data_IF_084547924307
#
_entry.id   IF_084547924307
#
_cell.length_a   1.000
_cell.length_b   1.000
_cell.length_c   1.000
_cell.angle_alpha   90.00
_cell.angle_beta   90.00
_cell.angle_gamma   90.00
#
_symmetry.space_group_name_H-M   'P 1'
#
loop_
_entity.id
_entity.type
_entity.pdbx_description
1 polymer ?
#
# COMPACT_ATOMS: atom_id res chain seq x y z
N UNK A 1 -17.24 -15.98 -19.18
CA UNK A 1 -16.97 -16.91 -19.37
C UNK A 1 -17.83 -18.35 -19.14
N UNK A 2 -18.01 -19.21 -19.25
CA UNK A 2 -18.24 -20.50 -19.14
C UNK A 2 -17.47 -21.20 -18.10
N UNK A 3 -18.03 -21.57 -16.71
CA UNK A 3 -16.87 -22.07 -15.97
C UNK A 3 -16.41 -23.26 -16.06
N UNK A 4 -15.03 -23.66 -15.83
CA UNK A 4 -15.00 -25.27 -16.12
C UNK A 4 -15.58 -26.35 -15.54
N UNK A 5 -15.99 -25.99 -14.55
CA UNK A 5 -16.57 -27.39 -13.91
C UNK A 5 -17.87 -27.46 -14.65
N UNK A 6 -18.45 -26.41 -15.25
CA UNK A 6 -19.87 -26.13 -16.26
C UNK A 6 -19.83 -27.14 -17.54
N UNK A 7 -18.19 -26.68 -18.13
CA UNK A 7 -18.10 -27.33 -19.30
C UNK A 7 -17.68 -29.05 -19.37
N UNK A 8 -16.95 -29.34 -18.32
CA UNK A 8 -16.62 -30.58 -17.72
C UNK A 8 -18.01 -31.51 -17.67
N UNK A 9 -18.99 -30.59 -16.91
CA UNK A 9 -19.95 -31.16 -16.91
C UNK A 9 -21.30 -31.71 -18.03
N UNK A 10 -21.22 -30.76 -18.86
CA UNK A 10 -21.13 -31.12 -20.48
C UNK A 10 -21.00 -31.86 -21.35
N UNK A 11 -19.21 -31.85 -21.26
CA UNK A 11 -18.78 -32.98 -22.00
C UNK A 11 -18.66 -34.61 -21.36
N UNK A 12 -19.20 -34.41 -19.98
CA UNK A 12 -19.55 -35.72 -19.48
C UNK A 12 -21.14 -36.19 -19.86
N UNK A 13 -22.30 -35.42 -20.06
CA UNK A 13 -23.35 -35.25 -20.82
C UNK A 13 -23.54 -35.77 -22.00
N UNK A 14 -22.45 -35.08 -22.72
CA UNK A 14 -22.33 -35.60 -24.09
C UNK A 14 -22.00 -37.22 -24.25
N UNK A 15 -20.88 -37.58 -23.37
CA UNK A 15 -20.27 -38.81 -23.26
C UNK A 15 -21.41 -39.64 -23.02
N UNK A 16 -22.16 -39.46 -22.01
CA UNK A 16 -23.33 -40.36 -21.63
C UNK A 16 -23.68 -40.97 -22.87
N UNK A 17 -24.16 -40.29 -24.13
CA UNK A 17 -25.18 -40.73 -25.01
C UNK A 17 -24.38 -41.39 -25.97
N UNK A 18 -22.58 -41.70 -25.55
CA UNK A 18 -22.30 -42.59 -26.23
C UNK A 18 -21.23 -43.84 -25.79
N UNK A 19 -21.46 -43.85 -24.16
CA UNK A 19 -20.74 -45.05 -23.45
C UNK A 19 -21.66 -44.92 -22.37
N UNK A 20 -21.58 -45.91 -21.37
CA UNK A 20 -22.65 -46.42 -20.47
C UNK A 20 -21.74 -45.71 -19.47
N UNK A 21 -22.78 -45.68 -17.69
CA UNK A 21 -22.13 -44.78 -16.39
C UNK A 21 -20.59 -45.70 -16.33
N UNK A 22 -20.79 -46.76 -15.75
CA UNK A 22 -19.64 -47.86 -15.34
C UNK A 22 -18.67 -47.46 -16.30
N UNK A 23 -18.51 -46.69 -17.26
CA UNK A 23 -17.16 -46.68 -18.21
C UNK A 23 -17.13 -45.14 -17.73
N UNK A 24 -17.75 -44.19 -17.79
CA UNK A 24 -17.46 -42.73 -17.28
C UNK A 24 -16.86 -42.88 -16.36
N UNK A 25 -17.80 -43.18 -15.04
CA UNK A 25 -16.89 -43.31 -13.58
C UNK A 25 -15.95 -44.50 -13.54
N UNK A 26 -15.31 -45.06 -14.35
CA UNK A 26 -14.28 -45.64 -13.97
C UNK A 26 -13.02 -44.80 -14.97
N UNK A 27 -12.76 -44.08 -16.03
CA UNK A 27 -12.18 -43.73 -16.39
C UNK A 27 -11.87 -41.86 -16.26
N UNK A 28 -12.62 -41.34 -15.76
CA UNK A 28 -12.96 -39.77 -15.68
C UNK A 28 -13.90 -39.18 -14.10
N UNK A 29 -13.70 -40.26 -13.20
CA UNK A 29 -13.85 -39.81 -11.95
C UNK A 29 -12.90 -38.86 -11.13
N UNK A 30 -11.37 -39.59 -11.46
CA UNK A 30 -10.25 -39.06 -10.97
C UNK A 30 -9.49 -37.96 -12.32
N UNK A 31 -10.19 -37.54 -13.16
CA UNK A 31 -9.92 -36.49 -13.67
C UNK A 31 -10.09 -35.28 -13.22
N UNK A 32 -8.72 -34.20 -13.17
CA UNK A 32 -8.62 -33.20 -13.36
C UNK A 32 -8.55 -31.77 -14.09
N UNK A 33 -9.47 -31.02 -14.13
CA UNK A 33 -9.57 -29.72 -15.49
C UNK A 33 -8.03 -29.17 -14.90
N UNK A 34 -7.07 -28.65 -15.76
CA UNK A 34 -6.01 -27.76 -15.39
C UNK A 34 -6.04 -27.02 -16.20
N UNK A 35 -6.71 -26.70 -17.63
CA UNK A 35 -6.78 -25.63 -17.95
C UNK A 35 -8.26 -26.08 -18.85
N UNK A 36 -9.16 -24.76 -19.69
CA UNK A 36 -9.82 -24.89 -20.50
C UNK A 36 -10.45 -23.55 -21.46
N UNK A 37 -9.81 -23.21 -22.55
CA UNK A 37 -9.99 -22.18 -23.19
C UNK A 37 -10.48 -22.84 -24.78
N UNK A 38 -10.90 -21.66 -25.53
CA UNK A 38 -11.72 -22.02 -26.84
C UNK A 38 -10.34 -22.45 -27.95
N UNK A 39 -9.08 -22.68 -27.83
CA UNK A 39 -8.07 -23.31 -27.98
C UNK A 39 -7.26 -24.83 -27.70
N UNK A 40 -8.10 -25.33 -26.36
CA UNK A 40 -7.11 -26.58 -25.93
C UNK A 40 -8.39 -26.55 -24.57
N UNK A 41 -8.15 -27.99 -24.61
CA UNK A 41 -8.38 -28.69 -23.04
C UNK A 41 -7.51 -29.08 -22.32
N UNK A 42 -7.17 -28.95 -21.18
CA UNK A 42 -5.53 -29.29 -20.41
C UNK A 42 -6.74 -30.21 -19.24
N UNK A 43 -6.42 -32.02 -19.27
CA UNK A 43 -6.88 -32.62 -18.17
C UNK A 43 -6.25 -33.10 -17.56
N UNK A 44 -5.65 -33.66 -16.11
CA UNK A 44 -4.72 -34.33 -15.31
C UNK A 44 -5.42 -36.03 -14.93
N UNK A 45 -4.61 -36.77 -15.31
CA UNK A 45 -5.01 -38.34 -14.77
C UNK A 45 -4.05 -38.51 -14.04
N UNK A 46 -3.77 -38.98 -12.94
CA UNK A 46 -3.07 -39.54 -11.84
C UNK A 46 -2.45 -40.85 -11.82
N UNK A 47 -3.38 -41.77 -12.87
CA UNK A 47 -2.68 -43.07 -13.09
C UNK A 47 -2.38 -42.87 -14.63
N UNK A 48 -1.22 -43.35 -15.54
CA UNK A 48 -0.40 -43.82 -16.52
C UNK A 48 -1.82 -44.37 -17.15
N UNK A 49 -2.08 -45.84 -16.90
CA UNK A 49 -3.29 -46.41 -17.53
C UNK A 49 -4.55 -46.20 -18.03
N UNK A 50 -4.68 -44.83 -17.08
CA UNK A 50 -5.78 -44.19 -17.55
C UNK A 50 -5.82 -43.39 -18.36
N UNK A 51 -4.86 -42.66 -18.28
CA UNK A 51 -4.27 -41.40 -19.21
C UNK A 51 -4.19 -42.02 -20.49
N UNK A 52 -3.54 -43.03 -20.60
CA UNK A 52 -3.46 -43.90 -22.06
C UNK A 52 -4.85 -44.19 -22.77
N UNK A 53 -5.72 -45.06 -21.87
CA UNK A 53 -6.84 -45.24 -22.74
C UNK A 53 -7.73 -44.06 -22.70
N UNK A 54 -7.36 -43.07 -22.02
CA UNK A 54 -8.24 -41.51 -22.70
C UNK A 54 -7.95 -40.79 -23.34
N UNK A 55 -6.92 -41.45 -23.84
CA UNK A 55 -5.71 -40.70 -25.11
C UNK A 55 -6.25 -41.92 -26.57
N UNK A 56 -6.45 -42.65 -25.98
CA UNK A 56 -5.87 -43.95 -27.48
C UNK A 56 -8.03 -44.16 -28.01
N UNK A 57 -8.86 -43.94 -26.72
CA UNK A 57 -9.98 -44.58 -27.16
C UNK A 57 -11.45 -43.64 -26.92
N UNK A 58 -10.94 -42.28 -25.82
CA UNK A 58 -12.14 -41.55 -25.60
C UNK A 58 -11.65 -39.96 -26.12
N UNK A 59 -10.52 -39.74 -26.43
CA UNK A 59 -10.02 -38.60 -27.03
C UNK A 59 -10.60 -38.09 -28.00
N UNK A 60 -11.34 -38.79 -28.74
CA UNK A 60 -12.30 -38.22 -30.44
C UNK A 60 -13.49 -38.09 -29.30
N UNK A 61 -14.00 -38.54 -28.73
CA UNK A 61 -15.43 -38.38 -28.08
C UNK A 61 -15.42 -37.22 -27.44
N UNK A 62 -14.38 -37.04 -26.86
CA UNK A 62 -14.05 -35.26 -25.65
C UNK A 62 -13.74 -34.19 -26.97
N UNK A 63 -12.58 -34.43 -27.99
CA UNK A 63 -13.02 -33.51 -29.14
C UNK A 63 -14.29 -32.86 -29.58
N UNK A 64 -15.15 -33.68 -30.02
CA UNK A 64 -16.60 -33.91 -30.61
C UNK A 64 -17.13 -33.31 -29.71
N UNK A 65 -17.44 -33.48 -28.28
CA UNK A 65 -17.89 -32.55 -26.98
C UNK A 65 -17.57 -31.36 -27.67
N UNK A 66 -16.30 -30.95 -27.31
CA UNK A 66 -15.91 -30.03 -27.28
C UNK A 66 -16.07 -28.93 -28.85
N UNK A 67 -16.31 -29.69 -29.65
CA UNK A 67 -16.80 -29.14 -31.43
C UNK A 67 -18.07 -28.43 -31.04
N UNK A 68 -18.94 -29.20 -30.23
CA UNK A 68 -19.75 -28.84 -30.35
C UNK A 68 -20.18 -27.78 -28.96
N UNK A 69 -19.52 -27.82 -28.38
CA UNK A 69 -19.61 -26.86 -26.97
C UNK A 69 -19.10 -25.27 -27.66
N UNK A 70 -17.82 -25.36 -28.10
CA UNK A 70 -17.35 -24.06 -28.39
C UNK A 70 -17.44 -23.70 -30.20
N UNK A 71 -17.81 -25.26 -31.03
CA UNK A 71 -17.53 -24.27 -32.29
C UNK A 71 -16.54 -24.21 -33.06
N UNK A 72 -15.69 -24.69 -32.48
CA UNK A 72 -13.87 -24.90 -32.70
C UNK A 72 -13.17 -26.07 -32.67
N UNK A 73 -11.97 -26.27 -32.95
CA UNK A 73 -11.41 -27.70 -32.82
C UNK A 73 -10.19 -27.40 -32.18
N UNK A 74 -10.78 -27.34 -30.48
CA UNK A 74 -10.23 -26.96 -29.12
C UNK A 74 -9.03 -28.58 -29.17
N UNK A 75 -8.30 -28.53 -29.30
CA UNK A 75 -6.86 -29.76 -28.58
C UNK A 75 -7.51 -30.31 -27.24
N UNK A 76 -7.39 -31.42 -27.09
CA UNK A 76 -6.91 -31.90 -26.17
C UNK A 76 -5.94 -32.13 -25.88
N UNK A 77 -5.26 -32.10 -24.33
CA UNK A 77 -4.03 -32.47 -23.73
C UNK A 77 -3.90 -33.49 -22.27
N UNK A 78 -3.80 -34.32 -22.00
CA UNK A 78 -3.96 -35.17 -21.24
C UNK A 78 -2.15 -35.32 -19.99
N UNK A 79 -2.44 -34.92 -19.29
CA UNK A 79 -1.23 -34.80 -18.45
C UNK A 79 -1.08 -35.99 -17.09
N UNK A 80 -0.22 -36.29 -17.08
CA UNK A 80 0.11 -37.32 -15.84
C UNK A 80 1.42 -36.24 -14.74
N UNK A 81 1.78 -36.93 -14.00
CA UNK A 81 2.30 -36.15 -12.65
C UNK A 81 3.47 -35.16 -12.87
N UNK A 82 4.43 -35.85 -13.90
CA UNK A 82 5.51 -35.17 -14.51
C UNK A 82 5.30 -34.28 -15.25
N UNK A 83 4.36 -34.49 -16.32
CA UNK A 83 4.16 -33.62 -17.58
C UNK A 83 3.23 -32.49 -16.70
N UNK A 84 2.21 -32.82 -15.70
CA UNK A 84 1.67 -31.66 -14.82
C UNK A 84 2.83 -30.88 -13.94
N UNK A 85 3.94 -31.51 -13.37
CA UNK A 85 4.80 -30.91 -12.51
C UNK A 85 5.46 -29.64 -13.89
N UNK A 86 5.84 -29.94 -14.93
CA UNK A 86 6.47 -29.72 -16.21
C UNK A 86 5.79 -28.68 -16.59
N UNK A 87 4.48 -28.61 -16.82
CA UNK A 87 3.15 -27.93 -17.31
C UNK A 87 3.03 -26.86 -16.39
N UNK A 88 3.10 -26.99 -14.77
CA UNK A 88 3.37 -25.92 -13.52
C UNK A 88 4.28 -25.22 -13.60
N UNK A 89 5.89 -25.95 -13.83
CA UNK A 89 6.83 -25.52 -13.81
C UNK A 89 7.04 -24.42 -14.79
N UNK A 90 6.22 -24.87 -16.37
CA UNK A 90 6.45 -24.24 -17.46
C UNK A 90 5.27 -23.28 -17.34
N UNK A 91 4.17 -23.78 -17.15
CA UNK A 91 2.64 -22.84 -16.52
C UNK A 91 2.77 -22.27 -15.26
N UNK A 92 3.41 -22.05 -14.55
CA UNK A 92 3.55 -20.78 -13.82
C UNK A 92 3.67 -19.32 -15.32
N UNK A 93 2.76 -19.59 -15.90
CA UNK A 93 2.49 -17.88 -16.07
C UNK A 93 3.01 -17.14 -15.06
N UNK A 94 4.51 -16.55 -15.40
CA UNK A 94 4.88 -15.08 -14.46
C UNK A 94 3.41 -14.40 -14.37
N UNK A 95 2.96 -14.61 -12.87
CA UNK A 95 1.52 -14.30 -12.70
C UNK A 95 1.68 -12.48 -13.41
N UNK A 96 1.16 -12.40 -14.36
CA UNK A 96 1.02 -11.32 -15.15
C UNK A 96 0.24 -10.49 -14.32
N UNK A 97 0.82 -9.95 -12.83
CA UNK A 97 0.18 -9.13 -12.20
C UNK A 97 0.14 -7.71 -13.49
N UNK A 98 -0.85 -7.56 -14.00
CA UNK A 98 -1.19 -6.55 -14.46
C UNK A 98 -1.20 -5.19 -13.51
N UNK A 99 0.25 -4.45 -13.67
CA UNK A 99 0.74 -3.20 -12.60
C UNK A 99 -0.05 -2.52 -13.31
N UNK A 100 -0.81 -1.42 -12.86
CA UNK A 100 -1.32 -0.51 -13.30
C UNK A 100 -0.42 0.25 -14.35
N UNK A 101 -0.68 0.42 -16.09
CA UNK A 101 -0.17 1.14 -16.84
C UNK A 101 -0.11 2.67 -16.71
N UNK A 102 -0.84 2.93 -15.69
CA UNK A 102 -0.33 4.75 -15.19
C UNK A 102 0.25 5.22 -14.45
N UNK A 103 0.68 3.87 -13.91
CA UNK A 103 2.11 4.26 -12.63
C UNK A 103 3.40 4.05 -13.67
N UNK A 104 4.03 4.83 -14.60
CA UNK A 104 5.29 5.14 -15.34
C UNK A 104 5.73 6.20 -14.77
N UNK A 105 7.12 6.42 -14.87
CA UNK A 105 8.21 7.40 -14.61
C UNK A 105 7.62 8.28 -15.87
N UNK A 106 7.30 8.88 -16.47
CA UNK A 106 6.80 9.64 -17.45
C UNK A 106 5.02 10.72 -16.32
N UNK A 107 4.62 9.33 -16.07
CA UNK A 107 3.52 10.35 -14.99
C UNK A 107 3.37 10.55 -13.71
N UNK A 108 5.15 10.73 -13.64
CA UNK A 108 5.69 10.54 -12.20
C UNK A 108 5.71 12.23 -11.64
N UNK A 109 5.19 12.95 -11.14
CA UNK A 109 5.61 14.91 -11.68
C UNK A 109 6.59 14.92 -10.77
N UNK A 110 8.53 14.85 -10.95
CA UNK A 110 9.45 15.14 -10.49
C UNK A 110 9.29 16.59 -9.90
N UNK A 111 10.15 17.09 -8.48
CA UNK A 111 9.94 17.83 -7.91
C UNK A 111 10.94 17.44 -6.96
N UNK A 112 12.05 18.70 -6.20
CA UNK A 112 13.01 18.46 -5.63
C UNK A 112 12.60 18.13 -4.06
N UNK A 113 11.56 17.38 -3.51
CA UNK A 113 11.48 16.57 -2.69
C UNK A 113 11.22 15.23 -3.46
N UNK A 114 11.33 14.55 -4.10
CA UNK A 114 11.32 13.32 -4.92
C UNK A 114 12.15 12.98 -5.69
N UNK A 115 13.02 13.82 -6.47
CA UNK A 115 14.14 13.66 -7.02
C UNK A 115 15.30 12.77 -7.31
N UNK A 116 15.30 12.51 -6.01
CA UNK A 116 16.40 11.86 -5.64
C UNK A 116 15.61 10.07 -5.78
N UNK A 117 14.57 9.95 -4.83
CA UNK A 117 14.38 8.77 -5.36
C UNK A 117 13.35 8.16 -6.52
N UNK A 118 13.11 9.00 -7.26
CA UNK A 118 12.90 8.40 -8.84
C UNK A 118 13.58 8.57 -9.70
N UNK A 119 14.94 9.26 -9.19
CA UNK A 119 16.49 9.49 -10.13
C UNK A 119 17.12 7.67 -9.53
N UNK A 120 17.20 7.20 -8.50
CA UNK A 120 17.32 5.81 -7.72
C UNK A 120 16.44 5.27 -8.85
N UNK A 121 15.28 4.92 -9.19
CA UNK A 121 14.31 4.57 -9.44
C UNK A 121 14.80 3.79 -10.78
N UNK A 122 14.70 4.98 -11.46
CA UNK A 122 15.36 4.89 -12.95
C UNK A 122 16.43 4.05 -13.28
N UNK A 123 17.63 4.24 -12.20
CA UNK A 123 18.78 3.54 -12.17
C UNK A 123 18.79 2.11 -11.84
N UNK A 124 17.93 2.02 -11.05
CA UNK A 124 17.19 0.31 -10.96
C UNK A 124 16.82 -0.39 -12.09
N UNK A 125 15.86 0.29 -12.29
CA UNK A 125 14.97 -0.09 -14.08
C UNK A 125 16.05 -0.36 -14.95
N UNK A 126 16.97 -0.03 -14.98
CA UNK A 126 18.06 0.32 -16.26
C UNK A 126 18.78 -0.63 -16.12
N UNK A 127 19.61 -1.32 -15.06
CA UNK A 127 20.60 -2.41 -14.63
C UNK A 127 20.15 -2.91 -13.17
N UNK A 128 19.18 -4.03 -13.18
CA UNK A 128 18.06 -4.27 -12.25
C UNK A 128 19.51 -5.47 -10.88
N UNK A 129 19.59 -5.20 -10.35
CA UNK A 129 20.86 -6.37 -9.18
C UNK A 129 21.68 -5.62 -9.23
N UNK A 130 22.38 -4.30 -9.71
CA UNK A 130 23.59 -4.16 -10.20
C UNK A 130 23.92 -3.02 -9.60
N UNK A 131 22.63 -1.90 -9.97
CA UNK A 131 22.93 -0.54 -9.15
C UNK A 131 22.88 -0.06 -8.01
N UNK A 132 21.85 -0.53 -7.46
CA UNK A 132 21.34 -0.22 -5.98
C UNK A 132 20.50 -1.01 -5.46
N UNK A 133 21.15 -2.44 -4.82
CA UNK A 133 20.03 -3.38 -4.07
C UNK A 133 20.66 -3.65 -2.88
N UNK A 134 19.63 -3.65 -2.12
CA UNK A 134 18.29 -3.36 -2.00
C UNK A 134 18.12 -1.67 -2.44
N UNK A 135 17.19 -1.28 -3.33
CA UNK A 135 16.58 -0.03 -3.06
C UNK A 135 15.23 0.36 -1.76
N UNK A 136 15.78 0.96 -1.31
CA UNK A 136 14.79 0.76 0.10
C UNK A 136 14.24 2.09 -0.29
N UNK A 137 12.72 3.17 -0.34
CA UNK A 137 11.96 4.09 -0.80
C UNK A 137 11.05 4.20 0.78
N UNK A 138 11.15 5.63 1.26
CA UNK A 138 11.05 5.93 2.29
C UNK A 138 10.07 7.46 2.56
N UNK A 139 9.19 7.29 3.48
CA UNK A 139 8.49 8.62 3.53
C UNK A 139 6.87 8.85 3.88
N UNK A 140 6.40 9.48 4.35
CA UNK A 140 4.80 9.58 4.84
C UNK A 140 4.12 9.39 3.99
N UNK A 141 2.83 8.34 4.12
CA UNK A 141 1.54 8.22 3.17
C UNK A 141 1.46 8.84 2.05
N UNK A 142 1.05 8.19 1.12
CA UNK A 142 0.19 9.17 0.03
C UNK A 142 1.74 9.77 -1.42
N UNK A 143 2.02 9.77 -0.77
CA UNK A 143 3.35 10.25 -1.78
C UNK A 143 3.68 9.87 -2.94
N UNK A 144 3.32 8.84 -3.38
CA UNK A 144 3.81 8.10 -4.92
C UNK A 144 4.93 6.71 -4.57
N UNK A 145 5.12 6.38 -3.46
CA UNK A 145 5.97 5.56 -2.95
C UNK A 145 5.69 4.43 -4.17
N UNK A 146 4.42 3.75 -4.00
CA UNK A 146 3.60 2.70 -4.69
C UNK A 146 4.09 3.05 -6.18
N UNK A 147 3.25 4.01 -6.61
CA UNK A 147 3.99 4.70 -7.94
C UNK A 147 5.02 4.24 -8.50
N UNK A 148 6.33 4.54 -7.67
CA UNK A 148 7.68 4.07 -8.19
C UNK A 148 8.09 2.99 -8.35
N UNK A 149 7.31 2.07 -6.90
CA UNK A 149 7.24 0.26 -7.56
C UNK A 149 6.88 0.26 -8.61
N UNK A 150 5.40 0.33 -9.18
CA UNK A 150 5.01 -0.02 -10.37
C UNK A 150 5.45 0.97 -11.93
N UNK A 151 6.34 1.75 -11.33
CA UNK A 151 6.86 2.43 -12.41
C UNK A 151 8.24 1.81 -12.88
N UNK A 152 8.39 0.85 -11.59
CA UNK A 152 10.02 0.02 -12.12
C UNK A 152 9.46 -1.03 -12.92
N UNK A 153 8.55 -1.53 -12.17
CA UNK A 153 8.17 -3.04 -12.62
C UNK A 153 7.89 -2.46 -14.30
N UNK A 154 6.87 -1.73 -14.66
CA UNK A 154 6.58 -1.79 -16.03
C UNK A 154 7.94 -1.43 -17.18
N UNK A 155 8.47 -0.52 -16.35
CA UNK A 155 10.05 -0.38 -17.01
C UNK A 155 10.97 -1.37 -17.32
N UNK A 156 11.09 -2.06 -16.41
CA UNK A 156 12.20 -3.44 -16.41
C UNK A 156 11.11 -4.34 -17.60
N UNK A 157 9.95 -4.88 -17.31
CA UNK A 157 9.12 -5.47 -17.87
C UNK A 157 8.92 -4.98 -19.38
N UNK A 158 9.26 -3.55 -19.96
CA UNK A 158 9.03 -3.06 -20.75
C UNK A 158 10.14 -3.54 -22.03
N UNK A 159 11.48 -3.65 -21.16
CA UNK A 159 12.80 -3.37 -21.67
C UNK A 159 12.85 -5.82 -21.65
N UNK A 160 12.17 -6.13 -20.68
CA UNK A 160 12.47 -7.30 -21.00
C UNK A 160 11.02 -8.20 -20.64
N UNK A 161 10.36 -8.82 -21.23
CA UNK A 161 9.00 -9.08 -20.61
C UNK A 161 9.00 -10.60 -20.11
N UNK A 162 10.22 -11.03 -20.13
CA UNK A 162 10.32 -12.59 -19.56
C UNK A 162 10.51 -12.31 -18.22
N UNK A 163 10.99 -11.22 -17.23
CA UNK A 163 11.66 -10.57 -16.13
C UNK A 163 10.23 -11.62 -15.34
N UNK A 164 10.49 -12.29 -14.39
CA UNK A 164 9.43 -12.71 -13.33
C UNK A 164 9.85 -11.66 -12.36
N UNK A 165 8.61 -10.92 -12.32
CA UNK A 165 8.53 -9.89 -11.26
C UNK A 165 7.21 -10.34 -10.14
N UNK A 166 7.98 -10.01 -8.73
CA UNK A 166 6.52 -10.64 -7.80
C UNK A 166 6.44 -9.03 -6.90
N UNK A 167 5.34 -8.70 -6.94
CA UNK A 167 5.13 -8.08 -6.21
C UNK A 167 3.89 -7.73 -5.15
N UNK A 168 4.11 -7.51 -3.70
CA UNK A 168 3.47 -7.90 -2.78
C UNK A 168 3.60 -6.61 -1.62
N UNK A 169 2.70 -6.58 -0.72
CA UNK A 169 2.17 -5.50 0.86
C UNK A 169 3.16 -6.38 1.70
N UNK A 170 3.28 -5.63 2.29
CA UNK A 170 3.89 -6.71 3.88
C UNK A 170 3.09 -7.42 4.60
N UNK A 171 1.84 -6.90 4.81
CA UNK A 171 0.60 -7.49 5.29
C UNK A 171 -0.21 -8.60 4.72
N UNK A 172 0.11 -8.37 3.38
CA UNK A 172 -0.43 -9.89 2.67
C UNK A 172 0.57 -10.93 2.52
N UNK A 173 2.15 -10.50 3.17
CA UNK A 173 3.24 -11.32 2.75
C UNK A 173 3.04 -12.19 4.05
N UNK A 174 3.22 -11.51 5.11
CA UNK A 174 2.45 -12.45 6.52
C UNK A 174 1.33 -12.89 6.14
N UNK A 175 0.35 -12.64 5.74
CA UNK A 175 -1.13 -13.53 5.54
C UNK A 175 -0.94 -14.74 5.16
N UNK A 176 -0.27 -14.56 3.91
CA UNK A 176 0.00 -15.69 2.92
C UNK A 176 1.43 -16.85 3.50
N UNK A 177 2.40 -16.37 4.40
CA UNK A 177 3.24 -17.36 4.91
C UNK A 177 2.33 -18.25 6.08
N UNK A 178 1.54 -17.54 6.96
CA UNK A 178 0.79 -17.96 7.71
C UNK A 178 -0.44 -19.05 7.31
N UNK A 179 -1.28 -18.21 6.27
CA UNK A 179 -1.50 -20.08 5.45
C UNK A 179 -0.82 -20.93 4.81
N UNK A 180 0.45 -21.00 4.55
CA UNK A 180 1.02 -21.79 3.29
C UNK A 180 1.53 -22.68 5.28
N UNK A 181 1.95 -22.22 5.88
CA UNK A 181 2.44 -23.09 6.96
C UNK A 181 0.91 -23.65 7.69
N UNK A 182 0.01 -23.18 7.57
CA UNK A 182 -1.59 -23.38 8.20
C UNK A 182 -2.02 -25.16 7.16
N UNK A 183 -1.57 -24.87 6.14
CA UNK A 183 -1.66 -25.54 4.60
C UNK A 183 -0.34 -26.71 4.17
N UNK A 184 0.53 -26.74 4.87
CA UNK A 184 1.47 -27.04 4.82
C UNK A 184 2.25 -26.91 3.28
N UNK A 185 2.13 -25.66 2.83
CA UNK A 185 2.46 -25.53 1.20
C UNK A 185 3.63 -24.63 1.66
N UNK A 186 4.43 -24.61 2.54
CA UNK A 186 5.74 -24.20 2.59
C UNK A 186 6.44 -24.25 1.55
N UNK A 187 6.75 -25.32 0.37
CA UNK A 187 7.95 -24.92 -0.69
C UNK A 187 6.63 -23.83 -1.85
N UNK A 188 5.76 -24.31 -1.61
CA UNK A 188 4.90 -23.37 -3.03
C UNK A 188 5.52 -21.67 -2.39
N UNK A 189 4.85 -21.41 -1.02
CA UNK A 189 5.36 -19.94 -0.82
C UNK A 189 7.07 -19.33 -0.66
N UNK A 190 7.96 -20.62 -0.85
CA UNK A 190 9.30 -20.54 -1.03
C UNK A 190 9.81 -20.17 -2.09
N UNK A 191 9.15 -21.09 -3.10
CA UNK A 191 9.27 -20.95 -4.64
C UNK A 191 8.57 -19.97 -5.20
N UNK A 192 7.78 -19.48 -4.59
CA UNK A 192 7.06 -18.35 -5.52
C UNK A 192 7.73 -16.71 -4.97
N UNK A 193 8.62 -16.81 -4.22
CA UNK A 193 9.39 -15.40 -3.76
C UNK A 193 10.57 -15.73 -3.47
N UNK A 194 11.03 -16.55 -3.36
CA UNK A 194 12.31 -16.69 -3.91
C UNK A 194 13.36 -17.30 -5.49
N UNK A 195 12.05 -17.27 -6.17
CA UNK A 195 12.35 -17.34 -7.56
C UNK A 195 12.23 -16.16 -8.08
N UNK A 196 11.95 -14.94 -8.10
CA UNK A 196 11.87 -13.70 -8.40
C UNK A 196 12.94 -13.09 -9.04
N UNK A 197 12.80 -12.71 -10.32
CA UNK A 197 14.12 -11.67 -10.65
C UNK A 197 13.87 -10.25 -10.11
N UNK A 198 12.53 -9.85 -10.54
CA UNK A 198 12.37 -8.44 -8.84
C UNK A 198 11.27 -8.58 -7.94
N UNK A 199 11.65 -8.72 -6.81
CA UNK A 199 10.67 -8.48 -5.85
C UNK A 199 10.50 -7.12 -5.09
N UNK A 200 9.16 -6.68 -5.31
CA UNK A 200 8.78 -5.57 -4.72
C UNK A 200 7.73 -5.41 -3.68
N UNK A 201 8.62 -5.13 -2.66
CA UNK A 201 7.17 -5.08 -1.41
C UNK A 201 7.24 -3.96 -0.76
N UNK A 202 5.58 -3.46 -1.08
CA UNK A 202 5.37 -2.34 -0.40
C UNK A 202 5.05 -2.60 1.23
N UNK A 203 5.35 -1.18 1.82
CA UNK A 203 4.69 -1.06 3.54
C UNK A 203 5.43 -2.31 4.21
N UNK A 204 6.69 -2.42 4.49
CA UNK A 204 7.64 -3.09 4.60
C UNK A 204 7.18 -2.98 6.40
N UNK A 205 6.88 -2.06 6.53
CA UNK A 205 6.82 -1.91 8.05
C UNK A 205 5.67 -2.43 8.84
N UNK A 206 4.78 -3.01 7.45
CA UNK A 206 3.98 -4.40 8.78
C UNK A 206 4.26 -5.75 8.77
N UNK A 207 5.74 -6.13 8.31
CA UNK A 207 6.45 -7.39 9.18
C UNK A 207 7.24 -7.14 10.54
N UNK A 208 7.33 -5.84 10.80
CA UNK A 208 7.70 -5.38 11.96
C UNK A 208 7.00 -6.15 13.38
N UNK A 209 7.69 -6.64 13.90
CA UNK A 209 7.15 -7.06 15.22
C UNK A 209 6.78 -8.63 14.83
N UNK A 210 6.96 -9.22 13.67
CA UNK A 210 6.05 -10.23 13.35
C UNK A 210 7.55 -11.00 13.59
N UNK A 211 7.87 -12.13 14.59
CA UNK A 211 9.44 -12.70 14.28
C UNK A 211 9.34 -13.62 13.41
N UNK A 212 8.14 -14.68 13.36
CA UNK A 212 8.32 -15.91 12.03
C UNK A 212 8.05 -14.92 10.77
N UNK A 213 7.31 -14.37 10.66
CA UNK A 213 7.49 -13.15 9.50
C UNK A 213 8.84 -13.01 8.94
N UNK A 214 9.69 -12.15 10.10
CA UNK A 214 10.65 -11.74 9.88
C UNK A 214 11.86 -12.63 9.41
N UNK A 215 11.77 -13.49 9.79
CA UNK A 215 13.04 -14.68 9.49
C UNK A 215 12.60 -15.81 8.49
N UNK A 216 11.30 -15.67 8.02
CA UNK A 216 10.92 -15.95 6.24
C UNK A 216 11.75 -15.43 5.42
N UNK A 217 11.50 -14.08 5.58
CA UNK A 217 11.53 -12.50 4.72
C UNK A 217 13.12 -12.84 4.81
N UNK A 218 13.99 -12.59 6.02
CA UNK A 218 15.13 -12.81 6.01
C UNK A 218 15.89 -13.49 5.08
N UNK A 219 15.19 -14.77 5.39
CA UNK A 219 15.67 -15.90 4.32
C UNK A 219 15.01 -15.87 2.99
N UNK A 220 14.16 -15.22 2.64
CA UNK A 220 14.19 -14.89 0.96
C UNK A 220 14.89 -13.56 0.46
N UNK A 221 15.28 -12.51 1.50
CA UNK A 221 16.15 -11.47 1.61
C UNK A 221 17.27 -11.91 0.74
N UNK A 222 18.22 -12.55 1.49
CA UNK A 222 19.32 -13.30 1.67
C UNK A 222 19.41 -14.24 0.07
N UNK A 223 18.57 -15.15 0.04
CA UNK A 223 18.53 -16.07 -1.24
C UNK A 223 18.44 -15.34 -2.64
N UNK A 224 17.38 -14.21 -2.94
CA UNK A 224 17.27 -13.04 -3.90
C UNK A 224 19.34 -12.41 -3.83
N UNK A 225 19.51 -11.49 -2.56
CA UNK A 225 20.48 -10.70 -2.80
C UNK A 225 22.20 -11.63 -2.81
N UNK A 226 22.05 -12.69 -2.73
CA UNK A 226 22.82 -13.59 -2.99
C UNK A 226 23.04 -13.76 -4.46
N UNK A 227 22.12 -14.00 -5.35
CA UNK A 227 21.43 -14.09 -6.66
C UNK A 227 21.22 -12.61 -7.79
N UNK A 228 21.83 -12.18 -7.14
CA UNK A 228 21.87 -10.53 -7.53
C UNK A 228 20.43 -10.09 -8.22
N UNK A 229 19.44 -10.94 -7.90
CA UNK A 229 18.26 -10.24 -7.86
C UNK A 229 17.60 -9.10 -7.41
N UNK A 230 17.19 -8.07 -8.13
CA UNK A 230 16.58 -6.75 -7.51
C UNK A 230 15.75 -6.68 -6.59
N UNK A 231 15.81 -6.49 -5.70
CA UNK A 231 15.26 -6.02 -4.42
C UNK A 231 14.45 -4.32 -4.19
N UNK A 232 13.36 -4.32 -3.77
CA UNK A 232 12.68 -2.97 -4.01
C UNK A 232 11.62 -3.31 -3.11
N UNK A 233 12.27 -2.15 -1.61
CA UNK A 233 10.83 -1.79 -1.04
C UNK A 233 10.34 -0.57 -0.49
N UNK A 234 9.23 -0.51 0.15
CA UNK A 234 8.65 0.70 -0.01
C UNK A 234 8.40 1.01 1.74
N UNK A 235 8.37 1.91 2.84
CA UNK A 235 7.91 2.27 3.83
C UNK A 235 7.60 3.49 4.04
N UNK A 236 6.71 3.67 5.07
CA UNK A 236 6.29 5.35 5.89
C UNK A 236 7.46 5.76 6.51
N UNK A 237 8.40 4.51 7.03
CA UNK A 237 10.03 5.55 7.81
C UNK A 237 10.83 4.44 7.51
N UNK A 238 11.87 5.73 7.58
CA UNK A 238 13.53 4.71 7.55
C UNK A 238 13.92 3.13 8.57
N UNK A 239 14.07 2.66 8.08
CA UNK A 239 15.15 1.52 8.81
C UNK A 239 15.01 1.69 10.48
N UNK A 240 15.83 2.41 10.93
CA UNK A 240 16.50 2.90 12.22
C UNK A 240 15.50 3.43 12.95
N UNK A 241 13.88 3.51 12.26
CA UNK A 241 13.05 4.38 12.82
C UNK A 241 11.77 2.94 13.34
N UNK A 242 12.21 1.71 12.80
CA UNK A 242 11.23 0.67 13.19
C UNK A 242 11.55 -0.22 14.08
N UNK A 243 11.49 0.14 15.54
CA UNK A 243 11.69 -0.45 16.66
C UNK A 243 11.55 -1.53 16.56
N UNK A 244 10.69 -2.46 16.45
CA UNK A 244 9.87 -3.95 16.10
C UNK A 244 10.59 -4.89 14.82
N UNK A 245 11.37 -3.87 14.23
CA UNK A 245 12.49 -4.46 13.26
C UNK A 245 13.85 -5.27 14.12
N UNK A 246 13.82 -6.68 13.71
CA UNK A 246 15.52 -7.23 14.33
C UNK A 246 16.58 -6.42 13.56
N UNK A 247 17.08 -6.61 14.31
CA UNK A 247 18.56 -5.93 13.74
C UNK A 247 19.61 -5.77 12.44
N UNK A 248 19.07 -7.92 12.22
CA UNK A 248 19.60 -8.05 11.21
C UNK A 248 19.25 -8.16 10.27
N UNK A 249 17.88 -7.61 9.53
CA UNK A 249 17.00 -6.70 8.74
C UNK A 249 17.09 -5.72 8.72
N UNK A 250 17.34 -4.95 9.90
CA UNK A 250 17.35 -3.42 9.47
C UNK A 250 18.92 -3.17 8.96
N UNK A 251 20.43 -3.92 9.34
CA UNK A 251 21.33 -3.88 8.11
C UNK A 251 20.99 -4.13 6.93
N UNK A 252 20.59 -5.08 6.89
CA UNK A 252 20.28 -5.97 5.16
C UNK A 252 19.47 -4.51 4.42
N UNK A 253 18.61 -3.99 5.13
CA UNK A 253 17.85 -2.50 4.64
C UNK A 253 18.70 -1.79 4.07
N UNK A 254 19.46 -1.17 5.16
CA UNK A 254 20.61 -0.13 5.29
C UNK A 254 21.86 -0.53 3.98
N UNK A 255 21.68 -1.80 3.52
CA UNK A 255 22.76 -1.90 3.10
C UNK A 255 22.89 -1.37 1.57
N UNK A 256 21.74 -1.05 0.78
CA UNK A 256 21.38 -0.75 -0.45
C UNK A 256 21.26 0.93 -0.23
N UNK A 257 20.39 1.33 -1.23
CA UNK A 257 20.10 2.84 -1.18
C UNK A 257 18.82 3.78 -0.23
N UNK A 258 19.14 3.78 0.54
CA UNK A 258 18.09 4.71 1.05
C UNK A 258 17.42 6.03 0.83
N UNK A 259 16.15 6.15 -0.38
CA UNK A 259 15.62 7.02 -0.93
C UNK A 259 14.56 7.76 -0.14
N UNK A 260 14.73 8.79 0.28
CA UNK A 260 13.60 9.34 1.05
C UNK A 260 12.91 10.49 -0.26
N UNK A 261 11.22 10.19 0.00
CA UNK A 261 10.30 11.44 -0.55
C UNK A 261 10.22 11.78 1.07
N UNK A 262 9.73 13.58 0.70
CA UNK A 262 8.90 14.36 1.31
C UNK A 262 7.78 14.91 0.68
N UNK A 263 7.11 15.32 1.40
CA UNK A 263 5.53 16.24 0.43
C UNK A 263 6.13 17.21 -0.43
N UNK A 264 5.44 17.26 -1.22
CA UNK A 264 5.62 18.26 -2.60
C UNK A 264 5.62 19.51 -2.17
N UNK A 265 6.58 20.68 -2.70
CA UNK A 265 6.22 21.64 -2.55
C UNK A 265 5.00 22.09 -3.41
N UNK A 266 5.04 23.53 -3.13
CA UNK A 266 3.66 24.44 -4.04
C UNK A 266 3.84 24.15 -5.13
N UNK A 267 5.16 24.32 -6.24
CA UNK A 267 5.29 24.36 -7.50
C UNK A 267 4.81 22.84 -8.15
N UNK A 268 5.19 21.67 -7.51
CA UNK A 268 5.15 20.19 -7.63
C UNK A 268 3.18 19.76 -7.03
N UNK A 269 2.82 20.51 -6.32
CA UNK A 269 1.37 20.06 -6.04
C UNK A 269 0.80 20.57 -7.86
N UNK A 270 1.36 21.98 -7.83
CA UNK A 270 0.45 22.50 -8.91
C UNK A 270 0.57 21.85 -10.08
N UNK A 271 1.89 20.90 -10.62
CA UNK A 271 2.11 20.46 -11.83
C UNK A 271 1.34 19.02 -11.51
N UNK A 272 1.03 18.42 -10.51
CA UNK A 272 0.13 17.29 -9.86
C UNK A 272 -1.15 17.14 -10.16
N UNK A 273 -1.58 18.37 -9.55
CA UNK A 273 -2.79 18.91 -9.99
C UNK A 273 -3.45 18.75 -11.59
N UNK A 274 -2.56 19.90 -12.07
CA UNK A 274 -2.63 20.03 -13.62
C UNK A 274 -2.46 18.54 -14.34
N UNK A 275 -1.65 17.74 -14.37
CA UNK A 275 -1.49 16.50 -14.88
C UNK A 275 -2.41 15.56 -14.77
N UNK A 276 -3.22 16.23 -13.47
CA UNK A 276 -4.17 14.54 -12.76
C UNK A 276 -5.58 15.20 -13.83
N UNK A 277 -5.50 16.40 -13.79
CA UNK A 277 -6.76 17.53 -14.26
C UNK A 277 -6.96 16.49 -15.90
N UNK A 278 -5.76 16.49 -16.53
CA UNK A 278 -5.22 16.66 -18.13
C UNK A 278 -5.95 15.17 -18.00
N UNK A 279 -5.41 14.19 -17.30
CA UNK A 279 -5.66 12.79 -17.31
C UNK A 279 -7.43 12.43 -17.44
N UNK A 280 -8.06 13.09 -16.40
CA UNK A 280 -9.22 13.12 -16.17
C UNK A 280 -10.06 14.05 -17.21
N UNK A 281 -9.65 14.32 -18.45
CA UNK A 281 -10.14 15.60 -19.01
C UNK A 281 -10.89 16.35 -18.31
N UNK A 282 -10.48 17.18 -17.41
CA UNK A 282 -10.77 18.12 -16.68
C UNK A 282 -10.09 19.44 -16.52
N UNK A 283 -11.23 20.58 -17.45
CA UNK A 283 -10.36 21.96 -17.46
C UNK A 283 -10.35 22.64 -16.36
N UNK A 284 -9.23 22.26 -15.82
CA UNK A 284 -9.23 23.47 -14.30
C UNK A 284 -8.55 25.11 -14.50
N UNK A 285 -9.28 25.97 -14.16
CA UNK A 285 -8.30 27.44 -14.41
C UNK A 285 -7.37 27.54 -13.37
N UNK A 286 -6.37 28.23 -13.78
CA UNK A 286 -5.55 28.47 -12.92
C UNK A 286 -5.36 29.02 -11.55
N UNK A 287 -6.67 29.62 -11.26
CA UNK A 287 -6.87 30.04 -9.87
C UNK A 287 -7.64 28.93 -9.15
N UNK A 288 -8.29 28.20 -9.93
CA UNK A 288 -8.76 26.92 -9.25
C UNK A 288 -7.26 25.98 -8.74
N UNK A 289 -6.29 25.31 -9.66
CA UNK A 289 -5.37 25.29 -9.36
C UNK A 289 -4.40 25.50 -8.36
N UNK A 290 -4.31 27.00 -8.21
CA UNK A 290 -3.69 27.54 -6.81
C UNK A 290 -4.58 27.54 -5.68
N UNK A 291 -5.94 27.46 -5.73
CA UNK A 291 -6.83 27.12 -4.47
C UNK A 291 -6.35 25.94 -3.97
N UNK A 292 -6.42 24.68 -4.86
CA UNK A 292 -6.30 23.02 -4.19
C UNK A 292 -5.31 23.22 -3.67
N UNK A 293 -3.63 23.73 -4.71
CA UNK A 293 -2.24 23.50 -4.05
C UNK A 293 -2.31 23.93 -2.89
N UNK A 294 -2.78 25.43 -2.27
CA UNK A 294 -2.76 26.18 -1.20
C UNK A 294 -3.64 25.31 -0.24
N UNK A 295 -4.73 24.65 -0.46
CA UNK A 295 -5.52 23.88 0.83
C UNK A 295 -5.55 22.59 0.79
N UNK A 296 -5.00 21.74 -0.49
CA UNK A 296 -4.91 20.56 -0.01
C UNK A 296 -3.11 20.41 -0.22
N UNK A 297 -2.90 20.04 1.26
CA UNK A 297 -0.87 20.11 1.19
C UNK A 297 -0.54 19.00 2.25
N UNK A 298 -1.55 18.10 2.37
CA UNK A 298 -1.17 17.03 3.04
C UNK A 298 -0.43 16.14 2.42
N UNK A 299 -0.79 15.53 1.22
CA UNK A 299 -0.02 14.23 0.23
C UNK A 299 -0.19 14.57 -0.97
N UNK A 300 -0.39 13.41 -1.81
CA UNK A 300 -0.53 13.23 -2.97
C UNK A 300 -1.30 12.74 -3.35
N UNK A 301 -2.08 12.12 -2.44
CA UNK A 301 -3.41 11.13 -2.45
C UNK A 301 -4.74 11.90 -2.41
N UNK A 302 -4.30 13.08 -1.29
CA UNK A 302 -5.28 13.85 -1.07
C UNK A 302 -5.74 14.81 -2.32
N UNK A 303 -4.76 15.37 -2.80
CA UNK A 303 -4.70 15.74 -4.33
C UNK A 303 -5.36 15.24 -5.62
N UNK A 304 -4.61 14.19 -5.44
CA UNK A 304 -5.73 13.15 -6.41
C UNK A 304 -7.16 12.90 -6.36
N UNK A 305 -7.17 12.85 -5.07
CA UNK A 305 -9.02 12.58 -4.64
C UNK A 305 -9.34 13.62 -4.72
N UNK A 306 -9.08 14.96 -4.66
CA UNK A 306 -9.83 16.40 -5.04
C UNK A 306 -9.97 16.41 -6.11
N UNK A 307 -9.10 16.36 -7.44
CA UNK A 307 -9.85 16.67 -8.53
C UNK A 307 -10.32 15.46 -9.22
N UNK A 308 -10.04 14.16 -8.67
CA UNK A 308 -11.26 12.65 -8.80
C UNK A 308 -12.88 13.34 -8.54
N UNK A 309 -12.85 13.80 -7.50
CA UNK A 309 -14.07 14.04 -6.98
C UNK A 309 -14.71 15.57 -7.97
N UNK A 310 -13.87 16.52 -8.01
CA UNK A 310 -14.52 17.40 -8.67
C UNK A 310 -14.91 17.17 -9.96
N UNK A 311 -14.27 16.53 -10.66
CA UNK A 311 -14.44 15.63 -12.02
C UNK A 311 -15.89 14.74 -11.85
N UNK A 312 -15.98 14.12 -10.79
CA UNK A 312 -17.40 13.57 -10.68
C UNK A 312 -19.07 14.51 -10.40
N UNK A 313 -18.32 15.52 -9.99
CA UNK A 313 -19.28 16.79 -9.35
C UNK A 313 -19.47 16.90 -10.81
N UNK A 314 -18.53 17.42 -11.46
CA UNK A 314 -19.24 17.97 -13.38
C UNK A 314 -20.01 16.77 -14.10
N UNK A 315 -19.88 15.62 -13.96
CA UNK A 315 -19.94 14.33 -14.39
C UNK A 315 -21.27 14.12 -14.42
N UNK A 316 -21.94 14.21 -12.95
CA UNK A 316 -22.79 13.39 -12.27
C UNK A 316 -24.47 14.59 -11.81
N UNK A 317 -23.73 15.85 -11.86
CA UNK A 317 -24.59 16.87 -10.63
C UNK A 317 -24.55 17.61 -11.86
N UNK A 318 -23.35 18.14 -12.94
CA UNK A 318 -23.01 18.70 -14.34
C UNK A 318 -22.86 20.63 -13.75
N UNK A 319 -22.00 20.36 -12.65
CA UNK A 319 -21.75 21.33 -11.89
C UNK A 319 -20.26 22.05 -12.41
N UNK A 320 -20.76 23.40 -12.48
CA UNK A 320 -19.80 24.26 -13.02
C UNK A 320 -18.75 24.50 -12.11
N UNK A 321 -17.71 24.43 -12.86
CA UNK A 321 -16.37 24.67 -12.25
C UNK A 321 -16.00 26.27 -11.28
N UNK A 322 -16.68 26.92 -10.62
CA UNK A 322 -16.73 28.13 -10.17
C UNK A 322 -15.88 27.76 -9.18
N UNK A 323 -15.36 28.91 -8.55
CA UNK A 323 -14.37 28.93 -7.07
C UNK A 323 -15.33 28.77 -5.95
N UNK A 324 -16.26 29.32 -6.25
CA UNK A 324 -17.39 29.37 -4.85
C UNK A 324 -18.12 27.62 -4.70
N UNK A 325 -17.99 26.56 -5.77
CA UNK A 325 -18.33 25.27 -6.24
C UNK A 325 -16.79 25.21 -5.53
N UNK A 326 -16.21 25.06 -5.99
CA UNK A 326 -14.89 24.14 -5.75
C UNK A 326 -14.45 24.37 -4.42
N UNK A 327 -14.52 25.38 -3.97
CA UNK A 327 -13.95 25.93 -2.61
C UNK A 327 -15.09 24.89 -1.86
N UNK A 328 -16.45 25.18 -2.08
CA UNK A 328 -17.64 24.15 -1.37
C UNK A 328 -17.14 22.28 -0.89
N UNK A 329 -16.58 22.02 -2.35
CA UNK A 329 -16.81 20.74 -2.05
C UNK A 329 -15.37 20.61 -1.63
N UNK A 330 -14.56 21.53 -1.57
CA UNK A 330 -12.91 21.14 -0.87
C UNK A 330 -13.39 20.89 0.75
N UNK A 331 -14.28 22.42 1.29
CA UNK A 331 -14.36 22.35 2.45
C UNK A 331 -15.06 21.34 2.92
N UNK A 332 -15.69 20.30 2.09
CA UNK A 332 -17.12 19.41 2.78
C UNK A 332 -15.83 17.98 2.44
N UNK A 333 -15.41 18.06 1.59
CA UNK A 333 -14.47 17.06 1.30
C UNK A 333 -13.08 17.09 3.41
N UNK A 334 -12.93 18.22 3.24
CA UNK A 334 -11.92 18.27 4.60
C UNK A 334 -12.65 18.47 5.86
N UNK A 335 -13.71 18.82 6.15
CA UNK A 335 -15.03 18.79 7.22
C UNK A 335 -14.81 17.70 8.28
N UNK A 336 -13.40 17.99 9.18
CA UNK A 336 -13.03 16.90 9.83
C UNK A 336 -11.37 16.48 9.85
N UNK A 337 -10.85 16.75 8.64
CA UNK A 337 -9.81 16.99 8.54
C UNK A 337 -8.83 18.17 8.29
N UNK A 338 -9.72 19.15 8.70
CA UNK A 338 -9.07 20.39 9.13
C UNK A 338 -8.55 20.31 10.80
N UNK A 339 -7.02 20.09 10.62
CA UNK A 339 -6.66 19.66 11.58
C UNK A 339 -5.91 21.09 11.32
N UNK A 340 -6.61 22.30 11.38
CA UNK A 340 -5.86 23.69 12.14
C UNK A 340 -5.32 23.10 13.20
N UNK A 341 -4.05 22.80 13.14
CA UNK A 341 -3.21 23.25 14.65
C UNK A 341 -3.99 24.03 15.43
N UNK A 342 -4.37 23.67 16.55
CA UNK A 342 -5.17 24.27 17.50
C UNK A 342 -4.20 26.01 17.73
N UNK A 343 -4.71 26.74 17.15
CA UNK A 343 -3.87 28.17 17.81
C UNK A 343 -3.26 27.92 19.45
N UNK A 344 -2.41 28.54 19.70
CA UNK A 344 -2.20 28.82 21.46
C UNK A 344 -2.80 29.39 22.27
N UNK A 345 -3.59 30.68 21.35
CA UNK A 345 -4.94 30.91 21.88
C UNK A 345 -5.92 30.32 22.22
N UNK A 346 -6.42 29.41 21.30
CA UNK A 346 -7.35 28.64 21.49
C UNK A 346 -7.35 27.54 22.57
N UNK A 347 -6.14 26.91 22.42
CA UNK A 347 -5.75 25.91 23.83
C UNK A 347 -5.72 26.82 24.73
N UNK A 348 -5.58 28.13 25.37
CA UNK A 348 -4.77 28.63 26.17
C UNK A 348 -6.58 28.55 26.91
N UNK A 349 -7.04 29.41 25.86
CA UNK A 349 -8.97 29.84 25.94
C UNK A 349 -9.83 28.28 26.70
N UNK A 350 -9.46 26.66 26.06
CA UNK A 350 -9.99 26.10 26.35
C UNK A 350 -9.64 25.54 28.08
N UNK A 351 -7.93 25.77 28.18
CA UNK A 351 -7.97 25.67 29.24
C UNK A 351 -8.20 26.20 30.41
N UNK A 352 -8.20 27.75 30.30
CA UNK A 352 -8.52 28.53 30.85
C UNK A 352 -10.36 28.03 31.63
N UNK A 353 -10.95 27.41 30.31
CA UNK A 353 -12.64 27.81 30.80
C UNK A 353 -12.64 26.59 31.45
N UNK A 354 -11.90 25.21 31.35
CA UNK A 354 -11.83 24.18 32.07
C UNK A 354 -11.85 23.92 33.62
N UNK A 355 -10.03 25.34 34.24
CA UNK A 355 -9.81 25.42 35.10
C UNK A 355 -10.65 26.57 35.70
N UNK A 356 -11.59 26.81 35.14
CA UNK A 356 -12.11 28.78 35.93
C UNK A 356 -11.19 29.58 35.97
N UNK A 357 -10.19 29.37 34.61
CA UNK A 357 -9.15 30.68 35.16
C UNK A 357 -9.07 31.98 34.11
N UNK A 358 -8.99 32.94 34.73
CA UNK A 358 -8.56 33.80 33.50
C UNK A 358 -7.50 34.24 33.10
N UNK A 359 -7.65 34.73 31.65
CA UNK A 359 -5.78 34.57 30.82
C UNK A 359 -4.83 34.96 31.31
N UNK A 360 -4.87 36.29 31.80
CA UNK A 360 -4.05 37.06 32.43
C UNK A 360 -3.44 36.40 33.43
N UNK A 361 -4.37 35.67 34.11
CA UNK A 361 -3.94 34.88 35.74
C UNK A 361 -2.50 33.88 34.76
N UNK A 362 -3.30 33.12 33.78
CA UNK A 362 -2.66 32.02 33.33
C UNK A 362 -1.48 31.82 32.74
N UNK A 363 -1.20 33.45 32.19
CA UNK A 363 0.11 33.93 31.60
C UNK A 363 0.86 34.63 32.06
N UNK A 364 0.12 34.73 33.71
CA UNK A 364 0.88 35.93 34.30
C UNK A 364 2.04 34.89 35.73
N UNK A 365 2.58 35.47 36.46
CA UNK A 365 3.48 34.80 37.66
C UNK A 365 2.85 34.10 38.61
N UNK A 366 1.99 34.12 38.96
CA UNK A 366 0.95 33.73 40.09
C UNK A 366 1.41 32.44 40.31
N UNK A 367 1.50 31.97 41.54
CA UNK A 367 2.01 30.42 41.86
C UNK A 367 1.64 29.58 42.74
N UNK A 368 0.12 29.91 42.90
CA UNK A 368 -0.97 29.14 43.50
C UNK A 368 -0.99 27.14 42.49
N UNK A 369 -1.02 26.30 43.76
CA UNK A 369 -1.32 25.11 42.86
C UNK A 369 -2.14 24.81 42.15
N UNK A 370 -2.88 25.16 42.12
CA UNK A 370 -3.79 25.10 40.65
C UNK A 370 -3.84 25.83 39.32
N UNK A 371 -3.44 27.36 39.56
CA UNK A 371 -2.86 27.84 38.24
C UNK A 371 -1.32 27.39 37.84
N UNK A 372 -0.48 27.50 38.60
CA UNK A 372 0.34 26.31 38.35
C UNK A 372 0.47 25.41 37.54
N UNK A 373 -0.62 24.71 37.99
CA UNK A 373 -0.99 23.45 36.99
C UNK A 373 -1.46 23.43 36.03
N UNK A 374 -2.55 24.46 35.84
CA UNK A 374 -2.85 24.58 34.72
C UNK A 374 -2.61 25.26 33.62
N UNK A 375 -1.21 25.63 33.98
CA UNK A 375 0.33 26.43 32.99
C UNK A 375 0.65 25.45 32.78
N UNK A 376 0.59 24.59 33.03
CA UNK A 376 1.79 23.18 32.64
C UNK A 376 1.20 22.43 31.93
N UNK A 377 -0.15 22.58 32.18
CA UNK A 377 -1.13 21.45 31.17
C UNK A 377 -1.32 22.51 29.76
N UNK A 378 -1.37 23.87 29.69
CA UNK A 378 -1.36 24.62 28.64
C UNK A 378 -0.23 24.51 28.13
N UNK A 379 0.80 24.77 28.29
CA UNK A 379 2.16 24.26 27.86
C UNK A 379 2.30 23.11 27.26
N UNK A 380 2.34 21.90 27.93
CA UNK A 380 2.34 20.14 27.72
C UNK A 380 0.97 20.74 26.09
N UNK A 381 -0.31 21.09 25.82
CA UNK A 381 -0.94 20.84 25.47
C UNK A 381 -0.23 21.77 24.11
N UNK A 382 0.30 23.15 24.19
CA UNK A 382 0.62 23.54 22.57
C UNK A 382 1.46 22.82 22.44
N UNK A 383 2.67 22.04 23.59
CA UNK A 383 3.87 21.65 22.61
C UNK A 383 3.55 20.08 21.63
N UNK A 384 2.52 19.18 22.39
CA UNK A 384 1.76 18.34 21.81
C UNK A 384 0.64 18.37 20.58
N UNK A 385 0.28 19.92 20.27
CA UNK A 385 -0.94 19.93 19.56
C UNK A 385 -0.64 20.88 18.45
N UNK A 386 0.53 21.63 18.78
CA UNK A 386 1.16 22.65 17.91
C UNK A 386 2.85 21.98 17.38
N UNK A 387 3.21 22.96 16.09
CA UNK A 387 4.79 23.09 15.82
C UNK A 387 5.35 24.06 16.47
N UNK A 388 5.02 24.19 17.76
CA UNK A 388 5.67 25.50 18.36
C UNK A 388 6.88 25.02 19.02
N UNK A 389 8.40 25.47 19.09
CA UNK A 389 9.42 25.27 19.58
C UNK A 389 9.50 25.60 20.99
N UNK A 390 10.45 25.44 21.91
CA UNK A 390 10.39 25.75 23.48
C UNK A 390 10.57 27.09 23.25
N UNK A 391 10.98 27.85 22.68
CA UNK A 391 11.41 29.37 22.78
C UNK A 391 10.22 30.26 22.07
N UNK A 392 9.60 29.73 21.42
CA UNK A 392 8.24 30.34 20.75
C UNK A 392 7.31 30.07 21.81
N UNK A 393 6.71 29.23 22.40
CA UNK A 393 6.06 28.84 23.24
C UNK A 393 6.03 29.80 24.70
N UNK A 394 7.51 29.78 24.91
CA UNK A 394 8.18 30.83 26.06
C UNK A 394 7.82 31.80 25.79
N UNK A 395 7.55 32.61 24.27
CA UNK A 395 7.27 34.05 24.15
C UNK A 395 5.98 33.91 24.54
N UNK A 396 5.05 32.98 24.27
CA UNK A 396 3.52 33.08 24.74
C UNK A 396 3.29 33.60 26.07
N UNK A 397 4.48 32.78 27.28
CA UNK A 397 4.16 32.87 28.31
C UNK A 397 4.39 33.74 29.09
N UNK A 398 5.70 34.48 28.44
CA UNK A 398 6.65 35.31 29.18
C UNK A 398 7.57 34.90 29.98
N UNK A 399 7.99 33.46 29.68
CA UNK A 399 9.30 32.66 30.39
C UNK A 399 10.64 32.14 29.41
N UNK A 400 11.21 31.46 30.23
CA UNK A 400 12.51 30.96 29.45
C UNK A 400 11.99 29.37 28.94
N UNK A 401 12.99 29.24 28.16
CA UNK A 401 12.69 27.62 27.49
C UNK A 401 13.10 26.60 28.25
N UNK A 402 13.80 27.17 29.30
CA UNK A 402 13.89 25.78 30.49
C UNK A 402 12.75 25.89 31.41
N UNK A 403 11.97 26.57 31.69
CA UNK A 403 10.69 26.64 32.21
C UNK A 403 10.08 25.98 31.82
N UNK A 404 9.73 25.84 30.28
CA UNK A 404 8.24 25.39 29.35
C UNK A 404 9.19 23.92 29.53
N UNK A 405 10.96 23.60 29.34
CA UNK A 405 10.63 22.72 29.05
C UNK A 405 10.33 21.53 30.60
N UNK A 406 10.89 22.47 31.49
CA UNK A 406 10.54 21.97 33.13
C UNK A 406 9.20 21.50 33.11
N UNK A 407 8.16 22.48 32.58
CA UNK A 407 6.90 22.32 32.92
C UNK A 407 5.95 21.46 31.62
N UNK A 408 6.81 20.82 30.91
CA UNK A 408 6.47 19.51 29.86
C UNK A 408 7.07 18.52 30.62
N UNK A 409 8.43 18.24 31.16
CA UNK A 409 8.49 17.01 31.62
C UNK A 409 7.85 16.56 32.59
N UNK A 410 7.05 17.91 33.76
CA UNK A 410 6.82 17.61 35.09
C UNK A 410 5.17 16.94 34.72
N UNK A 411 4.65 17.59 33.94
CA UNK A 411 3.33 16.63 33.28
C UNK A 411 3.22 15.80 32.58
N UNK A 412 4.47 15.00 31.55
CA UNK A 412 4.71 13.48 31.76
C UNK A 412 5.08 12.81 32.59
N UNK A 413 6.07 13.28 33.65
CA UNK A 413 6.35 12.15 34.85
C UNK A 413 4.92 11.91 35.71
N UNK A 414 4.28 13.20 35.62
CA UNK A 414 2.75 12.96 36.28
C UNK A 414 2.13 11.59 35.28
N UNK A 415 2.34 11.95 34.32
CA UNK A 415 1.40 10.75 33.25
C UNK A 415 1.91 9.64 32.86
N UNK A 416 3.11 9.67 33.33
CA UNK A 416 4.05 8.16 33.63
C UNK A 416 3.36 7.79 35.28
N UNK A 417 3.60 8.56 36.02
CA UNK A 417 3.63 7.58 37.18
C UNK A 417 1.59 7.30 37.46
N UNK A 418 1.11 7.29 36.62
CA UNK A 418 -0.14 6.70 36.78
C UNK A 418 -1.35 7.82 37.15
N UNK A 419 -0.74 9.30 37.25
CA UNK A 419 -1.63 9.93 37.66
C UNK A 419 -3.21 10.26 36.93
N UNK A 420 -4.32 10.07 37.14
CA UNK A 420 -5.52 9.01 36.52
C UNK A 420 -6.24 10.66 36.30
N UNK A 421 -6.28 11.74 37.24
CA UNK A 421 -6.88 12.71 37.55
C UNK A 421 -6.37 13.88 36.51
N UNK A 422 -5.03 13.98 35.97
CA UNK A 422 -4.03 14.73 35.56
C UNK A 422 -4.54 14.14 33.99
N UNK A 423 -4.42 12.88 33.57
CA UNK A 423 -4.89 12.10 32.30
C UNK A 423 -6.39 12.46 32.25
N UNK A 424 -7.37 12.52 32.62
CA UNK A 424 -8.89 12.92 32.64
C UNK A 424 -8.82 14.59 32.11
N UNK A 425 -8.05 15.12 33.20
CA UNK A 425 -8.09 16.68 32.28
C UNK A 425 -8.05 16.88 31.24
N UNK A 426 -6.31 16.41 30.75
CA UNK A 426 -5.95 16.49 29.61
C UNK A 426 -6.88 15.54 28.41
N UNK A 427 -7.43 14.92 29.27
CA UNK A 427 -8.55 13.60 27.78
C UNK A 427 -9.41 15.25 27.20
N UNK A 428 -10.25 15.45 28.30
CA UNK A 428 -11.50 16.28 28.51
C UNK A 428 -11.11 17.76 27.60
N UNK A 429 -10.21 18.38 28.01
CA UNK A 429 -9.38 19.40 27.52
C UNK A 429 -9.28 19.29 26.18
N UNK A 430 -8.33 18.06 25.86
CA UNK A 430 -8.65 18.02 24.09
C UNK A 430 -9.78 17.55 23.08
N UNK A 431 -10.87 17.12 23.79
CA UNK A 431 -12.35 17.14 23.26
C UNK A 431 -12.65 18.03 23.08
N UNK A 432 -12.70 19.52 24.06
CA UNK A 432 -13.17 20.66 23.96
C UNK A 432 -12.34 21.17 22.83
N UNK A 433 -10.98 21.05 22.95
CA UNK A 433 -10.00 21.81 21.50
C UNK A 433 -10.60 21.54 20.19
N UNK A 434 -10.67 19.80 20.21
CA UNK A 434 -11.34 19.37 18.87
C UNK A 434 -12.71 19.29 18.41
N UNK A 435 -13.37 19.98 19.86
CA UNK A 435 -14.68 20.70 19.23
C UNK A 435 -15.12 21.83 18.43
N UNK A 436 -13.66 22.85 18.84
CA UNK A 436 -13.75 23.99 18.24
C UNK A 436 -12.90 24.29 16.78
N UNK A 437 -12.31 22.97 16.46
CA UNK A 437 -11.60 22.83 15.69
C UNK A 437 -12.84 22.80 14.41
#
# INVERSE_FOLDING_TARGET
MLSSAYVWAKILIYLEKHMDSVTISTWFDDVEIIELNEEQLVIYSPLEFHREIIISRYAGHIQDALKEIFNSDAKLIVFGEEELEAYRSKGVKKSSMDFNPQFTFDNFVVGPSNRFAHGAAIAVSNNPGQSYNPLFIYGPPGIGKTHLLYAIANEIRKNNPDTNVVYIKGDQFTNELISALQTGKNVEFRNKYREADLFLIDDIQFIAGKESTQEEFFHTFNKLYEEHKQIVMTSDRKPGDMNTLEDRLRTRFEWGLLADIQPPDYETRMAIIKNKAISLALDLSVEICDYIAKNVTNNVRQIEGTVKKLRAYVDLNAMELTMENVSRVIADMYKGENNTLPTPNLIISQVCKFYSIDEVILRGTLRNKGTAEARQVAIYLIRKHTNLSTPEIGKEFGKDHTTIMHSINKVEASLKSGDENLKNHIRDITANINSCL
#
